data_IF_185814157466
#
_entry.id   IF_185814157466
#
_cell.length_a   1.000
_cell.length_b   1.000
_cell.length_c   1.000
_cell.angle_alpha   90.00
_cell.angle_beta   90.00
_cell.angle_gamma   90.00
#
_symmetry.space_group_name_H-M   'P 1'
#
loop_
_entity.id
_entity.type
_entity.pdbx_description
1 polymer ?
#
# COMPACT_ATOMS: atom_id res chain seq x y z
N UNK A 1 29.59 15.71 30.01
CA UNK A 1 28.56 14.30 30.07
C UNK A 1 29.77 13.08 29.73
N UNK A 2 30.15 12.37 29.88
CA UNK A 2 30.92 10.98 29.81
C UNK A 2 29.86 10.57 28.82
N UNK A 3 30.86 9.82 27.73
CA UNK A 3 30.23 9.07 26.57
C UNK A 3 29.61 7.55 27.12
N UNK A 4 30.14 7.13 27.84
CA UNK A 4 29.86 5.73 28.94
C UNK A 4 28.60 5.80 29.69
N UNK A 5 28.18 7.18 30.47
CA UNK A 5 27.20 7.59 30.59
C UNK A 5 25.94 7.76 29.51
N UNK A 6 26.54 8.04 28.20
CA UNK A 6 25.42 8.44 27.41
C UNK A 6 24.74 7.47 26.57
N UNK A 7 25.67 6.35 27.11
CA UNK A 7 25.59 4.97 26.42
C UNK A 7 24.64 4.29 26.96
N UNK A 8 25.19 4.39 28.46
CA UNK A 8 24.22 3.16 29.51
C UNK A 8 23.06 3.93 29.82
N UNK A 9 22.34 5.43 29.46
CA UNK A 9 21.02 5.90 29.28
C UNK A 9 20.39 5.60 27.78
N UNK A 10 21.45 5.91 27.17
CA UNK A 10 21.09 4.82 25.79
C UNK A 10 20.10 3.31 25.73
N UNK A 11 21.22 2.60 26.44
CA UNK A 11 20.71 0.79 26.26
C UNK A 11 20.18 0.64 27.61
N UNK A 12 19.74 1.46 28.72
CA UNK A 12 18.36 1.07 29.65
C UNK A 12 17.37 1.65 29.40
N UNK A 13 17.24 2.51 28.06
CA UNK A 13 15.90 3.26 27.56
C UNK A 13 15.42 2.46 26.23
N UNK A 14 16.27 1.95 24.94
CA UNK A 14 15.32 1.30 24.54
C UNK A 14 14.61 0.56 24.77
N UNK A 15 14.95 -0.76 25.90
CA UNK A 15 13.43 -1.37 26.07
C UNK A 15 12.64 -0.32 26.49
N UNK A 16 12.36 0.66 26.65
CA UNK A 16 11.25 1.37 27.43
C UNK A 16 10.30 1.56 26.17
N UNK A 17 10.88 1.32 24.96
CA UNK A 17 9.98 1.70 23.59
C UNK A 17 9.34 0.14 23.00
N UNK A 18 7.72 0.51 23.47
CA UNK A 18 6.90 -0.54 22.13
C UNK A 18 6.61 -0.09 20.94
N UNK A 19 7.42 -0.63 20.32
CA UNK A 19 8.10 -0.62 18.75
C UNK A 19 7.32 -2.00 18.45
N UNK A 20 6.91 -2.20 16.96
CA UNK A 20 6.36 -3.82 16.49
C UNK A 20 8.21 -4.54 16.22
N UNK A 21 8.85 -3.89 15.82
CA UNK A 21 10.50 -4.56 15.74
C UNK A 21 11.56 -3.68 16.09
N UNK A 22 12.29 -3.98 15.36
CA UNK A 22 14.11 -3.51 15.51
C UNK A 22 14.12 -2.46 14.76
N UNK A 23 13.81 -2.31 13.28
CA UNK A 23 14.20 -1.58 12.76
C UNK A 23 14.83 -0.25 13.23
N UNK A 24 13.96 0.20 13.89
CA UNK A 24 13.81 1.72 14.85
C UNK A 24 14.79 1.89 15.61
N UNK A 25 15.49 0.77 15.76
CA UNK A 25 16.44 0.77 17.32
C UNK A 25 17.65 1.91 17.15
N UNK A 26 18.65 1.67 16.08
CA UNK A 26 19.50 2.88 15.37
C UNK A 26 18.78 4.32 15.72
N UNK A 27 17.30 4.50 15.06
CA UNK A 27 16.83 5.77 15.53
C UNK A 27 16.36 6.04 16.53
N UNK A 28 16.17 5.33 17.22
CA UNK A 28 15.92 5.28 18.68
C UNK A 28 16.63 5.89 19.71
N UNK A 29 18.19 4.67 19.30
CA UNK A 29 19.41 5.37 19.87
C UNK A 29 20.02 7.14 19.74
N UNK A 30 19.82 7.38 18.32
CA UNK A 30 20.47 8.67 17.92
C UNK A 30 19.04 9.88 18.74
N UNK A 31 17.89 9.72 18.97
CA UNK A 31 17.28 10.38 19.73
C UNK A 31 17.24 10.64 21.21
N UNK A 32 17.50 9.05 21.66
CA UNK A 32 18.08 9.50 22.91
C UNK A 32 19.66 9.71 23.06
N UNK A 33 20.06 9.84 22.19
CA UNK A 33 21.64 10.53 22.50
C UNK A 33 21.49 12.23 21.93
N UNK A 34 20.81 12.42 21.25
CA UNK A 34 19.79 14.29 20.98
C UNK A 34 19.43 14.49 22.87
N UNK A 35 18.27 13.55 23.03
CA UNK A 35 17.85 13.92 24.42
C UNK A 35 18.89 14.56 25.35
N UNK A 36 19.89 13.32 25.67
CA UNK A 36 21.08 13.57 26.69
C UNK A 36 21.57 15.01 26.21
N UNK A 37 22.13 14.77 24.94
CA UNK A 37 22.90 16.04 24.24
C UNK A 37 22.12 17.58 25.12
N UNK A 38 20.87 17.56 24.86
CA UNK A 38 19.92 18.33 24.90
C UNK A 38 19.43 19.25 26.25
N UNK A 39 19.89 18.21 26.94
CA UNK A 39 19.45 18.39 28.71
C UNK A 39 18.68 17.69 29.43
N UNK A 40 18.44 16.29 28.94
CA UNK A 40 17.49 15.64 29.20
C UNK A 40 18.14 14.67 30.68
N UNK A 41 17.23 15.23 31.81
CA UNK A 41 17.63 14.00 33.10
C UNK A 41 17.68 12.91 32.55
N UNK A 42 18.93 11.99 32.24
CA UNK A 42 19.77 10.91 31.87
C UNK A 42 18.77 9.78 33.66
N UNK A 43 18.70 10.43 34.41
CA UNK A 43 17.80 9.60 35.74
C UNK A 43 16.62 9.32 35.39
N UNK A 44 15.89 10.10 34.36
CA UNK A 44 14.17 10.07 34.15
C UNK A 44 14.11 9.18 32.89
N UNK A 45 14.02 8.04 32.93
CA UNK A 45 13.44 6.52 31.75
C UNK A 45 12.80 7.59 30.88
N UNK A 46 12.76 7.41 29.72
CA UNK A 46 12.40 8.33 28.69
C UNK A 46 11.58 6.91 28.00
N UNK A 47 9.84 6.87 27.41
CA UNK A 47 9.08 5.76 26.89
C UNK A 47 8.75 6.65 25.73
N UNK A 48 8.26 5.46 24.94
CA UNK A 48 7.93 5.81 23.32
C UNK A 48 7.07 4.58 22.88
N UNK A 49 6.42 4.78 21.80
CA UNK A 49 5.84 3.82 21.26
C UNK A 49 5.99 3.91 19.94
N UNK A 50 5.04 3.02 18.71
CA UNK A 50 4.60 3.10 17.52
C UNK A 50 3.24 3.56 17.82
N UNK A 51 2.99 4.46 16.99
CA UNK A 51 1.28 5.06 16.92
C UNK A 51 1.48 5.27 15.26
N UNK A 52 0.32 4.91 14.65
CA UNK A 52 -0.24 5.42 13.24
C UNK A 52 0.96 5.30 12.26
N UNK A 53 2.40 4.23 12.34
CA UNK A 53 2.89 3.86 11.39
C UNK A 53 4.46 5.04 11.75
N UNK A 54 4.06 6.24 13.12
CA UNK A 54 5.15 6.68 13.61
C UNK A 54 5.80 6.56 14.84
N UNK A 55 7.27 6.55 15.07
CA UNK A 55 7.51 6.63 16.79
C UNK A 55 7.55 8.00 17.11
N UNK A 56 6.36 7.60 18.42
CA UNK A 56 5.82 8.77 19.20
C UNK A 56 6.41 8.78 20.83
N UNK A 57 7.37 9.45 20.83
CA UNK A 57 7.51 9.90 22.34
C UNK A 57 6.78 11.05 23.44
N UNK A 58 6.90 10.75 24.12
CA UNK A 58 5.63 11.97 24.96
C UNK A 58 7.06 11.96 26.22
N UNK A 59 7.47 13.47 26.11
CA UNK A 59 8.41 13.92 27.01
C UNK A 59 7.68 14.94 27.22
N UNK A 60 7.62 15.21 28.94
CA UNK A 60 7.50 16.93 29.04
C UNK A 60 8.29 17.55 30.17
N UNK A 61 9.00 18.70 30.11
CA UNK A 61 9.85 19.14 30.87
C UNK A 61 8.96 20.46 31.41
N UNK A 62 9.19 21.30 32.69
CA UNK A 62 8.23 22.41 33.21
C UNK A 62 9.32 23.56 32.70
N UNK A 63 10.54 23.07 32.47
CA UNK A 63 11.26 24.23 31.71
C UNK A 63 11.25 24.20 30.22
N UNK A 64 10.73 25.44 29.82
CA UNK A 64 9.88 25.85 28.61
C UNK A 64 11.32 25.86 27.69
N UNK A 65 12.42 26.00 27.89
CA UNK A 65 13.54 26.19 27.06
C UNK A 65 13.79 24.39 26.39
N UNK A 66 14.04 23.55 27.45
CA UNK A 66 14.02 22.55 27.38
C UNK A 66 13.06 21.68 26.97
N UNK A 67 11.79 22.08 27.26
CA UNK A 67 10.36 21.61 26.33
C UNK A 67 10.79 21.71 24.88
N UNK A 68 10.90 22.70 24.59
CA UNK A 68 11.21 23.05 22.89
C UNK A 68 12.29 22.60 22.60
N UNK A 69 13.75 22.50 22.59
CA UNK A 69 14.03 21.77 22.30
C UNK A 69 13.98 20.27 21.96
N UNK A 70 13.18 19.56 23.14
CA UNK A 70 13.21 18.31 23.36
C UNK A 70 11.65 18.10 22.64
N UNK A 71 10.68 18.98 22.03
CA UNK A 71 9.34 18.75 20.90
C UNK A 71 10.76 18.95 19.82
N UNK A 72 11.41 19.80 19.25
CA UNK A 72 11.97 19.68 18.07
C UNK A 72 12.70 18.51 17.99
N UNK A 73 13.37 17.57 18.44
CA UNK A 73 14.08 16.46 18.64
C UNK A 73 12.67 15.39 18.66
N UNK A 74 12.12 14.89 19.20
CA UNK A 74 10.80 14.08 19.14
C UNK A 74 10.32 14.23 17.84
N UNK A 75 9.68 15.87 17.16
CA UNK A 75 9.22 15.79 15.80
C UNK A 75 10.19 15.57 14.62
N UNK A 76 11.38 15.74 14.73
CA UNK A 76 12.30 15.42 14.02
C UNK A 76 12.22 13.66 13.62
N UNK A 77 12.46 12.55 14.82
CA UNK A 77 12.61 11.23 14.95
C UNK A 77 11.13 11.20 14.18
N UNK A 78 10.13 11.18 14.86
CA UNK A 78 8.78 11.13 14.03
C UNK A 78 8.38 11.07 13.13
N UNK A 79 9.15 11.92 12.16
CA UNK A 79 9.32 12.33 10.65
C UNK A 79 10.18 11.50 9.66
N UNK A 80 11.50 11.25 10.79
CA UNK A 80 12.36 10.23 10.04
C UNK A 80 11.82 8.91 10.31
N UNK A 81 10.86 8.31 11.11
CA UNK A 81 10.26 7.32 11.33
C UNK A 81 9.19 6.80 10.69
N UNK A 82 8.74 7.99 9.81
CA UNK A 82 8.09 7.68 8.58
C UNK A 82 8.72 7.34 7.13
N UNK A 83 9.44 7.41 6.91
CA UNK A 83 10.58 7.24 6.16
C UNK A 83 11.87 5.86 6.47
N UNK A 84 11.13 5.31 7.49
CA UNK A 84 12.33 4.20 8.04
C UNK A 84 11.24 2.35 8.55
N UNK A 85 11.78 1.40 7.44
CA UNK A 85 10.99 0.38 7.93
C UNK A 85 10.87 -0.03 9.18
N UNK A 86 9.98 -0.15 10.03
CA UNK A 86 10.09 -0.60 11.57
C UNK A 86 10.75 -2.26 11.56
N UNK A 87 10.85 -2.66 11.02
CA UNK A 87 11.26 -4.27 11.03
C UNK A 87 12.65 -4.29 10.47
N UNK A 88 13.29 -3.50 9.72
CA UNK A 88 14.86 -3.73 9.19
C UNK A 88 15.22 -2.87 9.16
N UNK A 89 15.01 -1.68 9.26
CA UNK A 89 15.39 -0.07 9.77
C UNK A 89 16.14 0.25 7.95
N UNK A 90 15.44 -0.57 6.84
CA UNK A 90 15.59 0.28 5.25
C UNK A 90 14.66 1.82 5.15
N UNK A 91 14.93 1.94 3.92
CA UNK A 91 13.84 2.94 3.78
C UNK A 91 13.02 2.30 3.56
N UNK A 92 11.51 2.54 3.49
CA UNK A 92 10.19 2.59 4.04
C UNK A 92 9.48 3.70 3.69
N UNK A 93 7.82 3.34 3.46
CA UNK A 93 6.93 4.39 3.28
C UNK A 93 5.88 4.05 4.56
N UNK A 94 4.61 4.74 4.91
CA UNK A 94 3.57 4.94 5.22
C UNK A 94 2.59 3.72 4.46
N UNK A 95 2.29 3.07 4.99
CA UNK A 95 1.23 1.88 4.52
C UNK A 95 0.10 1.48 5.73
N UNK A 96 -0.92 1.29 4.67
CA UNK A 96 -1.91 0.65 5.47
C UNK A 96 -2.51 -0.83 5.18
N UNK A 97 -1.75 -1.69 6.20
CA UNK A 97 -2.16 -3.10 6.29
C UNK A 97 -3.74 -3.37 7.16
N UNK A 98 -4.80 -3.69 6.84
CA UNK A 98 -5.97 -4.38 7.46
C UNK A 98 -6.15 -3.14 8.43
N UNK A 99 -6.52 -1.83 7.79
CA UNK A 99 -6.80 -0.56 8.46
C UNK A 99 -5.59 -0.15 9.36
N UNK A 100 -4.56 -0.98 9.77
CA UNK A 100 -3.53 -0.15 10.31
C UNK A 100 -2.68 0.88 9.59
N UNK A 101 -2.28 1.70 10.31
CA UNK A 101 -0.71 2.22 9.69
C UNK A 101 0.90 2.09 10.03
N UNK A 102 1.06 1.89 9.34
CA UNK A 102 2.50 1.11 9.35
C UNK A 102 3.55 1.78 8.68
N UNK A 103 4.99 1.98 8.73
CA UNK A 103 6.25 2.49 8.11
C UNK A 103 6.85 1.35 7.80
N UNK A 104 7.15 0.60 6.41
CA UNK A 104 7.33 -0.77 5.87
C UNK A 104 7.74 -0.22 4.71
N UNK A 105 9.17 -1.21 4.60
CA UNK A 105 9.37 -0.98 2.88
C UNK A 105 8.55 -2.34 2.12
N UNK A 106 8.84 -1.84 0.80
CA UNK A 106 8.04 -2.94 -0.14
C UNK A 106 8.01 -4.06 0.32
N UNK A 107 9.22 -4.66 0.24
CA UNK A 107 9.15 -6.24 0.61
C UNK A 107 8.53 -6.64 1.84
N UNK A 108 8.82 -5.80 2.88
CA UNK A 108 7.72 -6.49 4.37
C UNK A 108 6.41 -6.06 4.32
N UNK A 109 6.10 -4.80 3.36
CA UNK A 109 4.85 -4.79 2.98
C UNK A 109 4.38 -6.19 2.24
N UNK A 110 4.91 -6.53 0.98
CA UNK A 110 4.10 -7.68 0.34
C UNK A 110 4.44 -9.02 0.97
N UNK A 111 4.96 -9.24 2.09
CA UNK A 111 5.04 -10.18 2.94
C UNK A 111 3.51 -10.26 3.84
N UNK A 112 2.81 -8.98 4.04
CA UNK A 112 2.38 -8.63 4.45
C UNK A 112 0.84 -8.44 3.49
N UNK A 113 0.79 -7.95 2.76
CA UNK A 113 -0.19 -8.09 1.66
C UNK A 113 -0.04 -9.03 0.57
N UNK A 114 -0.43 -9.94 0.50
CA UNK A 114 -0.39 -11.54 -0.34
C UNK A 114 -0.58 -10.79 -1.77
N UNK A 115 -0.08 -11.45 -2.45
CA UNK A 115 -0.37 -11.31 -3.79
C UNK A 115 -1.13 -12.41 -4.24
N UNK A 116 -2.19 -12.89 -4.66
CA UNK A 116 -2.77 -14.06 -5.28
C UNK A 116 -2.50 -15.24 -5.86
N UNK A 117 -2.18 -15.84 -5.39
CA UNK A 117 -1.71 -17.18 -6.81
C UNK A 117 -2.63 -18.12 -7.17
N UNK A 118 -2.45 -18.22 -7.90
CA UNK A 118 -3.60 -19.58 -8.67
C UNK A 118 -2.95 -20.61 -9.65
N UNK A 119 -2.63 -21.96 -9.10
CA UNK A 119 -1.63 -22.77 -9.84
C UNK A 119 -2.76 -23.54 -10.91
N UNK A 120 -2.44 -24.66 -11.88
CA UNK A 120 -2.96 -25.28 -12.54
C UNK A 120 -4.23 -26.16 -11.80
N UNK A 121 -3.79 -26.37 -10.65
CA UNK A 121 -5.35 -27.33 -9.75
C UNK A 121 -6.04 -26.15 -9.56
N UNK A 122 -6.53 -25.19 -9.58
CA UNK A 122 -7.10 -24.26 -9.31
C UNK A 122 -7.03 -23.92 -7.55
N UNK A 123 -5.51 -24.81 -7.13
CA UNK A 123 -5.26 -24.20 -5.72
C UNK A 123 -5.07 -21.90 -5.53
N UNK A 124 -5.48 -21.62 -4.83
CA UNK A 124 -5.99 -20.76 -4.47
C UNK A 124 -4.15 -20.07 -2.95
N UNK A 125 -3.64 -19.39 -3.17
CA UNK A 125 -2.61 -19.36 -2.16
C UNK A 125 -2.02 -17.92 -2.18
N UNK A 126 -2.50 -17.63 -0.80
CA UNK A 126 -2.00 -16.35 0.11
C UNK A 126 -0.78 -16.83 0.82
N UNK A 127 0.61 -16.05 0.61
CA UNK A 127 1.69 -16.29 1.10
C UNK A 127 2.28 -17.42 1.38
N UNK A 128 2.20 -18.10 -0.12
CA UNK A 128 2.47 -19.62 -0.13
C UNK A 128 1.86 -20.45 0.98
N UNK A 129 0.95 -20.18 1.11
CA UNK A 129 -0.38 -20.91 1.85
C UNK A 129 -1.38 -21.21 1.46
N UNK A 130 -2.22 -22.33 0.86
CA UNK A 130 -2.97 -22.56 0.19
C UNK A 130 -3.83 -22.12 1.36
N UNK A 131 -5.12 -21.28 0.60
CA UNK A 131 -6.11 -20.88 1.65
C UNK A 131 -7.74 -21.40 1.04
N UNK A 132 -8.18 -21.83 0.01
CA UNK A 132 -9.28 -22.89 -0.70
C UNK A 132 -8.60 -23.34 -1.94
N UNK A 133 -9.30 -24.24 -2.50
CA UNK A 133 -10.08 -24.70 -3.94
C UNK A 133 -10.85 -24.26 -4.38
N UNK A 134 -10.60 -23.55 -6.35
CA UNK A 134 -11.89 -23.47 -6.52
C UNK A 134 -12.98 -24.40 -6.76
N UNK A 135 -12.16 -25.88 -6.99
CA UNK A 135 -12.81 -26.75 -7.60
C UNK A 135 -14.21 -27.11 -6.00
N UNK A 136 -13.53 -26.58 -4.85
CA UNK A 136 -14.50 -26.94 -3.48
C UNK A 136 -15.30 -26.23 -2.91
N UNK A 137 -15.03 -24.88 -3.95
CA UNK A 137 -16.29 -23.80 -3.34
C UNK A 137 -17.82 -24.21 -4.11
N UNK A 138 -17.99 -23.55 -3.31
CA UNK A 138 -19.97 -24.36 -3.66
C UNK A 138 -20.55 -22.76 -3.99
N UNK A 139 -20.30 -21.75 -3.70
CA UNK A 139 -21.00 -20.16 -4.21
C UNK A 139 -20.10 -19.41 -3.90
N UNK A 140 -20.07 -18.27 -4.36
CA UNK A 140 -19.75 -17.13 -5.24
C UNK A 140 -20.46 -15.34 -4.89
N UNK A 141 -19.77 -14.49 -3.83
CA UNK A 141 -20.71 -13.43 -3.70
C UNK A 141 -19.74 -12.05 -4.44
N UNK A 142 -20.26 -11.44 -5.12
CA UNK A 142 -19.31 -10.05 -5.16
C UNK A 142 -20.11 -8.78 -4.53
N UNK A 143 -18.98 -8.03 -3.71
CA UNK A 143 -19.58 -6.69 -3.61
C UNK A 143 -18.76 -5.39 -4.02
N UNK A 144 -20.13 -4.25 -3.50
CA UNK A 144 -19.45 -2.67 -4.02
C UNK A 144 -18.79 -2.81 -5.70
N UNK A 145 -19.85 -3.42 -6.82
CA UNK A 145 -19.45 -3.23 -8.17
C UNK A 145 -18.15 -4.02 -8.25
N UNK A 146 -17.78 -5.15 -7.86
CA UNK A 146 -16.17 -5.86 -7.95
C UNK A 146 -15.34 -5.26 -7.30
N UNK A 147 -15.97 -5.05 -5.97
CA UNK A 147 -14.48 -4.43 -5.08
C UNK A 147 -13.98 -5.54 -4.65
N UNK A 148 -15.45 -5.97 -3.85
CA UNK A 148 -14.87 -7.53 -2.92
C UNK A 148 -15.68 -8.95 -3.30
N UNK A 149 -14.92 -9.78 -2.83
CA UNK A 149 -15.34 -11.06 -3.82
C UNK A 149 -15.05 -11.91 -1.94
N UNK A 150 -16.27 -12.77 -1.77
CA UNK A 150 -16.71 -13.85 -1.11
C UNK A 150 -16.81 -14.62 -1.68
N UNK A 151 -15.88 -16.09 -1.15
CA UNK A 151 -15.94 -17.66 -1.52
C UNK A 151 -16.42 -18.60 -0.06
N UNK A 152 -17.77 -19.55 -0.89
CA UNK A 152 -18.04 -20.18 0.24
C UNK A 152 -17.38 -22.06 -0.07
N UNK A 153 -17.21 -22.26 0.88
CA UNK A 153 -16.74 -23.82 1.15
C UNK A 153 -18.06 -24.67 2.05
N UNK A 154 -18.24 -25.33 1.21
CA UNK A 154 -19.16 -26.28 2.56
C UNK A 154 -17.98 -27.18 3.23
N UNK A 155 -18.24 -27.65 4.59
CA UNK A 155 -17.18 -28.42 5.64
C UNK A 155 -18.63 -29.30 5.83
N UNK A 156 -17.79 -30.78 6.30
CA UNK A 156 -18.45 -32.12 6.84
C UNK A 156 -19.17 -31.65 7.86
N UNK A 157 -18.91 -30.36 8.26
CA UNK A 157 -20.36 -30.15 9.37
C UNK A 157 -20.93 -29.22 9.08
N UNK A 158 -20.99 -28.83 8.33
CA UNK A 158 -22.52 -27.53 7.39
C UNK A 158 -21.66 -26.71 8.63
N UNK A 159 -20.82 -26.27 8.85
CA UNK A 159 -19.98 -24.72 8.69
C UNK A 159 -19.62 -24.15 7.64
N UNK A 160 -20.40 -22.95 7.37
CA UNK A 160 -19.62 -22.40 6.09
C UNK A 160 -18.42 -21.71 5.91
N UNK A 161 -16.98 -22.23 5.54
CA UNK A 161 -16.38 -21.44 5.60
C UNK A 161 -16.09 -20.43 4.36
N UNK A 162 -15.55 -19.46 4.93
CA UNK A 162 -15.71 -18.16 3.54
C UNK A 162 -14.54 -17.50 3.95
N UNK A 163 -14.36 -16.95 2.44
CA UNK A 163 -12.66 -16.36 2.45
C UNK A 163 -13.11 -15.34 1.42
N UNK A 164 -12.38 -13.90 2.18
CA UNK A 164 -12.78 -12.60 1.56
C UNK A 164 -11.48 -12.38 0.80
N UNK A 165 -11.69 -11.84 -0.38
CA UNK A 165 -10.53 -10.83 -1.41
C UNK A 165 -11.05 -9.76 -1.76
N UNK A 166 -10.19 -8.82 -1.88
CA UNK A 166 -10.08 -7.47 -2.34
C UNK A 166 -9.23 -6.91 -3.75
N UNK A 167 -9.81 -5.61 -4.13
CA UNK A 167 -9.57 -5.73 -5.29
C UNK A 167 -8.03 -5.02 -5.55
N UNK A 168 -7.84 -4.49 -4.09
CA UNK A 168 -6.41 -4.36 -3.67
C UNK A 168 -5.16 -5.03 -3.95
N UNK A 169 -5.85 -6.15 -3.77
CA UNK A 169 -4.80 -7.17 -3.90
C UNK A 169 -4.44 -8.23 -5.35
N UNK A 170 -3.47 -7.84 -6.19
CA UNK A 170 -2.60 -8.05 -6.78
C UNK A 170 -3.50 -9.33 -6.99
N UNK A 171 -3.89 -9.91 -8.48
CA UNK A 171 -4.61 -10.85 -9.46
C UNK A 171 -5.88 -11.23 -8.42
N UNK A 172 -6.63 -10.19 -8.00
CA UNK A 172 -8.22 -10.25 -7.64
C UNK A 172 -8.60 -10.42 -8.81
N UNK A 173 -8.70 -9.33 -10.14
CA UNK A 173 -9.77 -9.96 -11.33
C UNK A 173 -9.18 -10.99 -11.41
N UNK A 174 -8.08 -11.54 -11.68
CA UNK A 174 -7.69 -12.63 -12.66
C UNK A 174 -8.83 -14.17 -11.50
N UNK A 175 -8.36 -14.01 -10.00
CA UNK A 175 -9.21 -14.23 -9.18
C UNK A 175 -10.62 -14.54 -9.70
N UNK A 176 -11.53 -13.38 -10.02
CA UNK A 176 -12.51 -13.25 -10.19
C UNK A 176 -13.32 -13.44 -11.92
N UNK A 177 -12.15 -13.94 -12.38
CA UNK A 177 -12.12 -14.39 -14.10
C UNK A 177 -12.05 -16.11 -14.04
N UNK A 178 -11.67 -16.15 -13.31
CA UNK A 178 -10.98 -18.05 -13.03
C UNK A 178 -12.39 -18.58 -12.29
N UNK A 179 -12.81 -17.94 -11.15
CA UNK A 179 -14.27 -18.40 -10.33
C UNK A 179 -15.01 -18.98 -11.48
N UNK A 180 -16.20 -19.78 -11.02
CA UNK A 180 -17.05 -20.33 -12.54
C UNK A 180 -18.63 -19.71 -12.31
N UNK A 181 -18.51 -19.07 -13.85
CA UNK A 181 -19.43 -18.30 -13.42
C UNK A 181 -21.37 -18.69 -12.60
N UNK A 182 -21.65 -20.14 -12.88
CA UNK A 182 -22.87 -20.45 -12.16
C UNK A 182 -23.07 -20.91 -10.97
N UNK A 183 -21.52 -20.28 -10.11
CA UNK A 183 -21.80 -20.37 -8.52
C UNK A 183 -21.71 -18.92 -7.91
N UNK A 184 -21.20 -17.69 -9.21
CA UNK A 184 -22.16 -16.61 -8.38
C UNK A 184 -24.26 -16.34 -8.77
N UNK A 185 -24.77 -15.55 -8.09
CA UNK A 185 -25.98 -15.16 -8.33
C UNK A 185 -26.18 -14.78 -9.82
N UNK A 186 -27.57 -15.32 -10.28
CA UNK A 186 -27.90 -15.37 -11.58
C UNK A 186 -27.88 -13.83 -12.31
N UNK A 187 -28.40 -12.77 -11.52
CA UNK A 187 -27.99 -11.20 -11.65
C UNK A 187 -26.80 -10.97 -12.07
N UNK A 188 -25.66 -11.45 -10.78
CA UNK A 188 -24.38 -11.05 -10.72
C UNK A 188 -23.35 -11.68 -11.90
N UNK A 189 -23.66 -12.84 -12.79
CA UNK A 189 -23.02 -13.75 -13.99
C UNK A 189 -23.13 -13.04 -15.27
N UNK A 190 -24.36 -11.88 -15.63
CA UNK A 190 -24.24 -11.40 -16.93
C UNK A 190 -23.22 -10.30 -16.66
N UNK A 191 -23.39 -9.37 -15.48
CA UNK A 191 -22.37 -8.56 -15.22
C UNK A 191 -20.74 -8.64 -15.29
N UNK A 192 -20.48 -10.39 -14.96
CA UNK A 192 -19.38 -10.46 -14.56
C UNK A 192 -18.71 -10.80 -15.98
N UNK A 193 -19.33 -11.44 -16.93
CA UNK A 193 -19.37 -11.64 -18.20
C UNK A 193 -19.10 -10.55 -19.02
N UNK A 194 -19.90 -9.84 -18.88
CA UNK A 194 -19.94 -8.62 -19.69
C UNK A 194 -18.22 -7.82 -19.72
N UNK A 195 -18.18 -7.26 -17.97
CA UNK A 195 -17.08 -6.85 -17.44
C UNK A 195 -15.69 -7.39 -18.52
N UNK A 196 -15.49 -8.68 -18.62
CA UNK A 196 -14.38 -8.78 -19.22
C UNK A 196 -14.46 -9.08 -20.21
N UNK A 197 -15.37 -8.94 -21.05
CA UNK A 197 -15.84 -9.05 -22.80
C UNK A 197 -15.14 -7.68 -23.08
N UNK A 198 -15.65 -6.40 -22.27
CA UNK A 198 -16.22 -5.64 -22.92
C UNK A 198 -14.65 -3.96 -22.40
N UNK A 199 -13.62 -5.11 -21.72
CA UNK A 199 -12.52 -4.28 -21.37
C UNK A 199 -12.11 -3.25 -22.85
N UNK A 200 -11.46 -1.65 -22.65
CA UNK A 200 -11.03 -0.92 -23.41
C UNK A 200 -9.60 -0.46 -22.74
N UNK A 201 -9.12 -0.29 -23.71
CA UNK A 201 -7.34 -0.07 -23.35
C UNK A 201 -7.21 1.58 -22.73
N UNK A 202 -6.46 1.29 -21.64
CA UNK A 202 -6.06 2.48 -20.53
C UNK A 202 -5.11 3.18 -21.53
N UNK A 203 -5.33 4.47 -21.91
CA UNK A 203 -3.79 5.26 -22.34
C UNK A 203 -3.27 5.69 -21.01
N UNK A 204 -3.41 5.72 -20.00
CA UNK A 204 -2.67 5.77 -19.24
C UNK A 204 -1.72 4.82 -18.63
N UNK A 205 -2.59 3.54 -18.05
CA UNK A 205 -1.69 2.82 -17.82
C UNK A 205 -0.66 1.65 -18.54
N UNK A 206 -1.62 1.80 -19.88
CA UNK A 206 -1.39 0.56 -20.91
C UNK A 206 -1.88 -0.52 -21.48
N UNK A 207 -2.83 -0.89 -20.13
CA UNK A 207 -3.82 -2.51 -19.67
C UNK A 207 -5.09 -2.36 -20.61
N UNK A 208 -5.16 -3.26 -20.75
CA UNK A 208 -6.60 -3.15 -21.92
C UNK A 208 -7.68 -3.81 -20.16
N UNK A 209 -7.99 -2.68 -19.44
CA UNK A 209 -8.60 -2.58 -18.30
C UNK A 209 -9.49 -1.43 -18.12
N UNK A 210 -10.17 -0.87 -19.18
CA UNK A 210 -10.84 -0.01 -18.66
C UNK A 210 -12.54 -0.49 -18.55
N UNK A 211 -13.70 -0.35 -17.49
CA UNK A 211 -14.78 -1.03 -17.07
C UNK A 211 -15.54 0.63 -16.91
N UNK A 212 -16.12 0.82 -17.59
CA UNK A 212 -17.55 2.13 -16.98
C UNK A 212 -16.84 3.13 -16.92
N UNK A 213 -15.59 3.47 -17.94
CA UNK A 213 -14.79 4.24 -17.36
C UNK A 213 -13.91 4.90 -16.59
N UNK A 214 -13.62 3.74 -16.05
CA UNK A 214 -12.43 4.05 -15.14
C UNK A 214 -11.46 2.69 -15.25
N UNK A 215 -10.50 2.75 -15.26
CA UNK A 215 -9.29 1.43 -15.26
C UNK A 215 -9.44 0.60 -14.10
N UNK A 216 -9.58 -0.57 -14.08
CA UNK A 216 -9.63 -1.24 -13.45
C UNK A 216 -8.55 -2.02 -12.56
N UNK A 217 -7.51 -1.69 -13.13
CA UNK A 217 -5.86 -1.89 -12.83
C UNK A 217 -5.06 -0.29 -12.20
N UNK A 218 -5.52 0.70 -12.68
CA UNK A 218 -4.58 2.07 -12.26
C UNK A 218 -5.60 3.20 -11.35
N UNK A 219 -6.57 2.41 -11.28
CA UNK A 219 -8.19 3.20 -11.10
C UNK A 219 -8.38 5.10 -11.86
N UNK A 220 -7.76 5.08 -12.88
CA UNK A 220 -7.83 6.80 -12.94
C UNK A 220 -9.07 6.04 -14.12
N UNK A 221 -10.05 7.37 -13.74
CA UNK A 221 -10.99 7.51 -15.09
C UNK A 221 -10.42 7.84 -16.31
N UNK A 222 -11.44 7.30 -17.18
CA UNK A 222 -10.55 7.25 -18.86
C UNK A 222 -11.37 8.81 -19.09
N UNK A 223 -10.70 9.59 -19.64
CA UNK A 223 -11.09 10.73 -20.68
C UNK A 223 -12.04 10.97 -21.21
N UNK A 224 -12.88 12.19 -20.93
CA UNK A 224 -14.46 11.59 -21.11
C UNK A 224 -14.70 12.82 -22.73
N UNK A 225 -14.65 12.48 -23.80
CA UNK A 225 -14.89 13.72 -25.03
C UNK A 225 -16.20 14.93 -24.85
N UNK A 226 -15.73 15.66 -24.59
CA UNK A 226 -17.10 16.90 -24.69
C UNK A 226 -17.71 16.70 -25.85
N UNK A 227 -18.56 17.10 -26.13
CA UNK A 227 -19.33 17.12 -27.39
C UNK A 227 -18.73 18.21 -28.49
N UNK A 228 -17.78 19.38 -28.16
CA UNK A 228 -17.32 20.42 -28.66
C UNK A 228 -15.78 19.93 -29.14
N UNK A 229 -15.61 19.14 -29.43
CA UNK A 229 -14.46 18.51 -29.85
C UNK A 229 -12.95 18.85 -30.61
N UNK A 230 -12.67 20.40 -30.33
CA UNK A 230 -11.59 21.17 -31.09
C UNK A 230 -10.79 21.38 -30.20
N UNK A 231 -11.41 21.91 -28.87
CA UNK A 231 -10.53 21.97 -28.16
C UNK A 231 -9.77 21.27 -27.14
N UNK A 232 -10.66 20.23 -27.40
CA UNK A 232 -10.69 18.61 -26.09
C UNK A 232 -9.08 17.74 -26.73
N UNK A 233 -8.37 18.23 -28.20
CA UNK A 233 -7.54 16.82 -27.96
C UNK A 233 -5.76 17.63 -27.22
N UNK A 234 -5.60 18.71 -26.55
CA UNK A 234 -4.27 19.18 -25.80
C UNK A 234 -4.90 18.82 -24.88
N UNK A 235 -5.68 19.09 -24.08
CA UNK A 235 -6.35 18.71 -22.67
C UNK A 235 -6.17 17.26 -22.48
N UNK A 236 -6.87 16.76 -23.52
CA UNK A 236 -6.20 14.67 -23.50
C UNK A 236 -5.32 14.80 -23.18
N UNK A 237 -4.45 15.03 -24.34
CA UNK A 237 -2.97 15.11 -24.25
C UNK A 237 -2.66 15.44 -22.85
N UNK A 238 -2.48 16.62 -22.24
CA UNK A 238 -2.24 16.89 -20.33
C UNK A 238 -2.64 15.93 -19.87
N UNK A 239 -3.80 15.14 -19.60
CA UNK A 239 -4.92 14.75 -18.56
C UNK A 239 -3.78 13.33 -18.85
N UNK A 240 -4.15 12.88 -20.04
CA UNK A 240 -3.06 11.13 -19.63
C UNK A 240 -1.63 11.44 -19.87
N UNK A 241 -0.97 12.42 -20.01
CA UNK A 241 0.20 12.49 -19.22
C UNK A 241 0.50 12.78 -17.65
N UNK A 242 -0.40 13.58 -17.32
CA UNK A 242 -0.42 14.13 -15.71
C UNK A 242 -1.00 12.44 -14.98
N UNK A 243 -1.81 11.73 -15.77
CA UNK A 243 -1.82 10.11 -15.01
C UNK A 243 -0.61 9.37 -15.07
N UNK A 244 0.11 9.40 -16.69
CA UNK A 244 0.84 8.35 -16.75
C UNK A 244 2.48 9.27 -15.78
N UNK A 245 2.27 10.58 -15.22
CA UNK A 245 3.49 10.73 -14.52
C UNK A 245 3.13 10.24 -12.79
N UNK A 246 1.74 10.01 -12.33
CA UNK A 246 1.51 9.72 -11.39
C UNK A 246 2.36 8.42 -11.02
N UNK A 247 1.69 7.55 -12.33
CA UNK A 247 1.49 6.00 -11.98
C UNK A 247 3.41 6.14 -12.02
N UNK A 248 4.45 6.60 -12.85
CA UNK A 248 5.61 6.79 -12.92
C UNK A 248 6.79 7.20 -11.70
N UNK A 249 5.77 7.96 -10.85
CA UNK A 249 6.12 8.75 -9.60
C UNK A 249 6.38 7.37 -8.66
N UNK A 250 4.81 6.47 -8.72
CA UNK A 250 4.83 5.71 -7.84
C UNK A 250 4.49 5.85 -6.28
N UNK A 251 3.95 6.65 -6.04
CA UNK A 251 4.34 7.24 -4.89
C UNK A 251 4.17 6.62 -3.53
N UNK A 252 3.04 5.94 -3.68
CA UNK A 252 1.99 4.30 -2.59
C UNK A 252 2.91 3.10 -3.82
N UNK A 253 4.09 2.90 -4.45
CA UNK A 253 4.21 1.82 -4.62
C UNK A 253 3.12 0.77 -5.50
N UNK A 254 2.42 1.22 -5.88
CA UNK A 254 1.04 0.66 -6.51
C UNK A 254 1.93 -0.37 -7.47
N UNK A 255 2.67 0.42 -8.69
CA UNK A 255 3.28 -0.34 -9.85
C UNK A 255 3.72 -1.66 -9.22
N UNK A 256 4.57 -0.91 -8.44
CA UNK A 256 5.90 -1.78 -7.69
C UNK A 256 5.03 -3.42 -7.21
N UNK A 257 3.82 -3.29 -6.80
CA UNK A 257 2.70 -4.29 -6.34
C UNK A 257 2.17 -5.17 -7.01
N UNK A 258 1.46 -4.32 -8.02
CA UNK A 258 0.78 -4.89 -9.46
C UNK A 258 1.36 -5.30 -10.76
N UNK A 259 3.53 -5.67 -10.15
CA UNK A 259 4.08 -5.78 -11.42
C UNK A 259 3.57 -7.38 -11.14
N UNK A 260 2.76 -7.94 -10.18
CA UNK A 260 2.88 -9.42 -10.30
C UNK A 260 1.54 -9.76 -10.83
N UNK A 261 0.47 -8.66 -11.14
CA UNK A 261 -0.97 -9.02 -11.56
C UNK A 261 -0.73 -9.41 -13.20
N UNK A 262 -1.42 -10.33 -13.05
CA UNK A 262 -2.16 -11.10 -14.38
C UNK A 262 -3.08 -10.38 -15.12
N UNK A 263 -4.32 -10.16 -14.63
CA UNK A 263 -5.53 -9.91 -14.70
C UNK A 263 -5.69 -9.45 -15.83
N UNK A 264 -4.88 -8.54 -16.54
CA UNK A 264 -4.94 -7.53 -17.71
C UNK A 264 -3.99 -7.80 -18.67
N UNK A 265 -4.26 -8.13 -19.77
CA UNK A 265 -3.30 -7.93 -20.86
C UNK A 265 -2.90 -6.32 -21.37
N UNK A 266 -1.50 -6.44 -21.56
CA UNK A 266 -0.70 -5.05 -21.65
C UNK A 266 -1.17 -4.73 -23.55
N UNK A 267 -1.29 -3.51 -23.63
CA UNK A 267 -1.19 -3.14 -24.90
C UNK A 267 -0.48 -2.49 -25.42
N UNK A 268 0.25 -3.53 -26.69
CA UNK A 268 1.35 -3.61 -27.20
C UNK A 268 1.75 -2.17 -28.02
N UNK A 269 1.19 -1.53 -28.35
CA UNK A 269 1.81 0.20 -28.77
C UNK A 269 1.27 1.28 -28.10
N UNK A 270 0.92 1.00 -26.73
CA UNK A 270 1.11 2.10 -25.72
C UNK A 270 2.05 2.62 -25.63
N UNK A 271 1.99 4.01 -25.63
CA UNK A 271 2.97 5.45 -25.95
C UNK A 271 3.10 6.64 -24.47
N UNK A 272 4.28 6.21 -24.06
CA UNK A 272 4.76 7.28 -23.45
C UNK A 272 4.12 8.81 -23.57
N UNK A 273 3.69 9.36 -22.88
CA UNK A 273 3.73 11.04 -23.59
C UNK A 273 4.31 12.00 -23.04
N UNK A 274 5.11 11.73 -21.81
CA UNK A 274 6.35 12.32 -21.47
C UNK A 274 7.64 12.19 -21.33
N UNK A 275 8.47 13.43 -21.15
CA UNK A 275 9.70 13.22 -21.63
C UNK A 275 10.26 13.03 -20.00
N UNK A 276 11.53 12.50 -19.85
CA UNK A 276 11.98 12.50 -18.68
C UNK A 276 12.46 13.83 -17.59
N UNK A 277 12.41 15.33 -18.42
CA UNK A 277 12.78 16.54 -17.81
C UNK A 277 10.96 16.56 -17.65
N UNK A 278 9.95 16.87 -18.30
CA UNK A 278 8.97 16.59 -17.83
C UNK A 278 8.06 16.24 -16.30
N UNK A 279 8.64 14.94 -16.26
CA UNK A 279 8.58 14.01 -15.10
C UNK A 279 9.10 14.83 -13.96
N UNK A 280 10.55 15.32 -13.95
CA UNK A 280 11.25 15.85 -12.88
C UNK A 280 10.86 17.19 -12.64
N UNK A 281 10.20 18.11 -13.57
CA UNK A 281 9.48 19.34 -13.29
C UNK A 281 8.44 18.89 -12.70
N UNK A 282 7.58 17.88 -12.65
CA UNK A 282 6.05 17.44 -12.26
C UNK A 282 6.50 16.98 -10.60
N UNK A 283 7.69 16.42 -10.25
CA UNK A 283 7.89 16.11 -9.13
C UNK A 283 8.17 17.25 -8.03
N UNK A 284 8.89 18.31 -9.32
CA UNK A 284 9.23 19.56 -7.58
C UNK A 284 7.70 20.52 -7.94
N UNK A 285 6.98 19.70 -8.23
CA UNK A 285 5.68 20.85 -7.94
C UNK A 285 4.44 20.07 -6.91
N UNK A 286 4.93 18.82 -6.57
CA UNK A 286 4.49 17.77 -5.64
C UNK A 286 5.03 18.21 -4.57
N UNK A 287 6.49 18.64 -3.97
CA UNK A 287 7.37 18.38 -3.15
C UNK A 287 8.10 19.67 -2.81
#
# INVERSE_FOLDING_TARGET
MKQEEINSFIENNLKNFSVNSTGWNDLIRQMLFEFAIGGWNMKHAVFGKEKFGELCCAIYSEDKELNVILGNITDKYSRLSGKICEICGSEGKMRTIDSWQTTLCLNHFLEQQPVIDIDEKLDVTLKGKKVLNLTEVSKAEVEYDFQGLWLYEETELNEEKQTYFSWQEPNYFLLLKTVPLPLFPEDSQHEISELFTNLKDCEICGYKAIHKGICLRCHNESWRESEDAIEDSEEKISYIKEGQMDIFMDDDDHEKCFKYDRSFEKVPDHQILFSYSELHEYEKLLF
#
